data_IF_937466054778
#
_entry.id   IF_937466054778
#
_cell.length_a   1.000
_cell.length_b   1.000
_cell.length_c   1.000
_cell.angle_alpha   90.00
_cell.angle_beta   90.00
_cell.angle_gamma   90.00
#
_symmetry.space_group_name_H-M   'P 1'
#
loop_
_entity.id
_entity.type
_entity.pdbx_description
1 polymer ?
#
# COMPACT_ATOMS: atom_id res chain seq x y z
N UNK A 1 85.44 -0.95 6.86
CA UNK A 1 86.87 -1.06 7.54
C UNK A 1 86.34 0.41 8.34
N UNK A 2 86.62 0.06 9.86
CA UNK A 2 85.72 -0.51 10.97
C UNK A 2 85.40 0.65 11.88
N UNK A 3 84.30 -0.03 12.98
CA UNK A 3 85.37 0.07 14.21
C UNK A 3 83.82 0.26 15.17
N UNK A 4 82.87 -0.84 15.31
CA UNK A 4 82.55 -0.77 17.15
C UNK A 4 83.42 -0.54 18.48
N UNK A 5 83.37 -0.19 19.45
CA UNK A 5 81.66 -0.10 20.21
C UNK A 5 82.10 0.20 21.28
N UNK A 6 80.66 0.45 22.44
CA UNK A 6 81.01 0.78 23.95
C UNK A 6 79.84 1.16 24.60
N UNK A 7 78.94 0.41 25.37
CA UNK A 7 79.34 -0.49 26.49
C UNK A 7 78.92 0.63 27.64
N UNK A 8 77.77 0.49 28.59
CA UNK A 8 77.46 0.27 29.74
C UNK A 8 76.62 1.86 30.40
N UNK A 9 76.00 1.25 31.16
CA UNK A 9 75.08 2.07 32.01
C UNK A 9 73.62 1.62 32.53
N UNK A 10 73.60 1.04 33.45
CA UNK A 10 72.41 0.61 34.06
C UNK A 10 72.59 1.47 34.88
N UNK A 11 70.95 2.42 34.92
CA UNK A 11 70.04 2.86 36.53
C UNK A 11 69.26 2.46 36.64
N UNK A 12 68.53 1.27 38.21
CA UNK A 12 67.70 0.88 38.35
C UNK A 12 67.18 2.18 39.22
N UNK A 13 65.97 2.57 38.85
CA UNK A 13 65.16 3.36 40.27
C UNK A 13 63.81 3.44 40.20
N UNK A 14 63.44 3.35 41.26
CA UNK A 14 62.02 2.25 41.49
C UNK A 14 61.32 4.00 42.24
N UNK A 15 59.91 4.31 42.32
CA UNK A 15 58.87 4.91 43.20
C UNK A 15 58.38 5.64 42.56
N UNK A 16 56.78 5.74 42.28
CA UNK A 16 55.87 6.79 42.50
C UNK A 16 54.50 5.96 41.57
N UNK A 17 53.84 4.91 42.21
CA UNK A 17 52.84 4.73 41.90
C UNK A 17 51.41 6.34 42.43
N UNK A 18 51.49 7.17 41.24
CA UNK A 18 50.30 8.30 41.27
C UNK A 18 49.43 7.54 41.17
N UNK A 19 47.92 7.76 41.02
CA UNK A 19 46.63 7.18 41.01
C UNK A 19 46.12 8.74 40.79
N UNK A 20 45.67 9.08 39.44
CA UNK A 20 45.21 9.96 39.18
C UNK A 20 43.63 9.56 38.90
N UNK A 21 42.86 9.80 40.15
CA UNK A 21 41.75 9.71 39.91
C UNK A 21 40.93 10.78 38.69
N UNK A 22 41.09 10.53 37.28
CA UNK A 22 39.68 10.75 36.25
C UNK A 22 38.69 10.99 36.73
N UNK A 23 38.44 11.76 37.36
CA UNK A 23 36.88 11.90 37.36
C UNK A 23 35.89 12.25 36.02
N UNK A 24 35.64 11.16 35.67
CA UNK A 24 34.31 10.60 34.39
C UNK A 24 33.42 11.51 34.48
N UNK A 25 33.11 12.87 34.19
CA UNK A 25 31.78 13.29 34.27
C UNK A 25 31.29 12.84 33.03
N UNK A 26 30.44 11.47 33.42
CA UNK A 26 29.14 11.26 32.46
C UNK A 26 28.62 12.40 32.24
N UNK A 27 28.89 12.46 30.94
CA UNK A 27 27.53 13.69 29.64
C UNK A 27 26.47 12.97 29.94
N UNK A 28 24.88 13.12 30.65
CA UNK A 28 23.99 13.08 30.60
C UNK A 28 23.88 13.20 29.49
N UNK A 29 23.82 13.18 27.92
CA UNK A 29 22.89 13.42 26.81
C UNK A 29 21.40 13.54 27.42
N UNK A 30 20.71 14.55 27.04
CA UNK A 30 19.15 14.61 26.88
C UNK A 30 18.46 12.76 26.99
N UNK A 31 17.86 12.49 27.31
CA UNK A 31 17.29 11.13 28.10
C UNK A 31 16.37 10.58 26.16
N UNK A 32 17.03 9.96 25.45
CA UNK A 32 16.18 9.20 25.00
C UNK A 32 14.33 8.62 25.71
N UNK A 33 13.74 9.72 25.56
CA UNK A 33 12.24 9.21 26.04
C UNK A 33 11.80 7.84 25.72
N UNK A 34 12.02 6.88 26.48
CA UNK A 34 11.39 5.78 26.40
C UNK A 34 9.86 5.63 25.97
N UNK A 35 10.37 5.54 23.98
CA UNK A 35 8.60 6.12 23.42
C UNK A 35 8.21 4.16 24.04
N UNK A 36 7.69 4.34 25.10
CA UNK A 36 6.85 3.04 25.31
C UNK A 36 6.26 2.97 24.08
N UNK A 37 6.66 1.68 23.52
CA UNK A 37 6.33 0.80 22.23
C UNK A 37 4.82 0.49 22.52
N UNK A 38 4.26 1.30 22.37
CA UNK A 38 2.31 1.26 21.98
C UNK A 38 2.53 -0.19 21.08
N UNK A 39 2.44 -1.05 21.53
CA UNK A 39 1.86 -2.15 20.39
C UNK A 39 0.38 -2.06 20.21
N UNK A 40 0.41 -1.50 18.70
CA UNK A 40 -0.60 -1.26 18.61
C UNK A 40 -1.57 -2.85 18.16
N UNK A 41 -2.68 -3.11 18.48
CA UNK A 41 -3.13 -4.37 18.33
C UNK A 41 -4.49 -4.28 17.68
N UNK A 42 -5.00 -3.94 16.83
CA UNK A 42 -6.60 -4.10 16.07
C UNK A 42 -7.21 -5.20 16.41
N UNK A 43 -8.39 -5.24 17.30
CA UNK A 43 -9.23 -6.18 17.98
C UNK A 43 -9.80 -7.46 17.02
N UNK A 44 -10.20 -8.18 17.21
CA UNK A 44 -10.19 -9.49 16.54
C UNK A 44 -11.71 -9.99 17.49
N UNK A 45 -13.01 -10.05 16.61
CA UNK A 45 -13.56 -9.77 15.36
C UNK A 45 -13.57 -8.38 15.67
N UNK A 46 -13.49 -7.73 14.31
CA UNK A 46 -13.61 -6.36 14.22
C UNK A 46 -14.91 -5.48 14.78
N UNK A 47 -15.15 -4.68 15.33
CA UNK A 47 -16.02 -3.97 15.55
C UNK A 47 -17.09 -3.49 14.74
N UNK A 48 -18.33 -3.89 15.52
CA UNK A 48 -19.42 -3.89 14.78
C UNK A 48 -19.85 -2.45 14.20
N UNK A 49 -21.03 -2.71 12.90
CA UNK A 49 -21.06 -1.50 12.46
C UNK A 49 -22.64 -0.56 13.72
N UNK A 50 -23.13 -0.98 14.22
CA UNK A 50 -23.46 -0.44 15.42
C UNK A 50 -22.75 0.17 15.98
N UNK A 51 -21.60 -0.30 16.58
CA UNK A 51 -20.48 0.28 17.86
C UNK A 51 -19.96 1.10 16.82
N UNK A 52 -19.88 1.82 15.42
CA UNK A 52 -19.45 2.78 14.80
C UNK A 52 -20.39 3.81 14.89
N UNK A 53 -21.32 4.27 15.21
CA UNK A 53 -22.13 5.28 14.89
C UNK A 53 -21.46 6.76 15.09
N UNK A 54 -20.59 6.60 16.47
CA UNK A 54 -20.09 8.09 17.03
C UNK A 54 -18.56 8.16 16.09
N UNK A 55 -18.52 7.42 14.90
CA UNK A 55 -17.22 7.83 14.17
C UNK A 55 -17.35 8.39 12.74
N UNK A 56 -17.46 9.53 12.93
CA UNK A 56 -17.89 10.33 12.10
C UNK A 56 -16.37 10.40 10.78
N UNK A 57 -16.92 10.93 9.51
CA UNK A 57 -15.71 10.79 8.67
C UNK A 57 -16.08 12.56 7.99
N UNK A 58 -14.94 12.96 7.94
CA UNK A 58 -14.70 14.39 8.01
C UNK A 58 -14.08 14.60 6.30
N UNK A 59 -15.00 15.61 5.38
CA UNK A 59 -14.63 15.21 3.57
C UNK A 59 -13.67 16.37 3.79
N UNK A 60 -12.64 15.60 3.18
CA UNK A 60 -11.36 16.56 2.66
C UNK A 60 -11.00 16.84 1.44
N UNK A 61 -10.27 17.54 0.86
CA UNK A 61 -9.99 17.66 -0.51
C UNK A 61 -8.40 18.33 -0.21
N UNK A 62 -7.58 17.54 -1.76
CA UNK A 62 -6.09 18.12 -1.37
C UNK A 62 -5.79 18.10 -3.30
N UNK A 63 -4.63 19.02 -3.53
CA UNK A 63 -4.21 19.10 -4.65
C UNK A 63 -4.00 17.52 -5.33
N UNK A 64 -4.18 17.58 -6.42
CA UNK A 64 -3.93 15.99 -7.16
C UNK A 64 -3.51 16.52 -8.76
N UNK A 65 -3.49 15.40 -9.76
CA UNK A 65 -3.78 15.88 -11.03
C UNK A 65 -4.21 14.55 -11.81
N UNK A 66 -4.86 14.37 -13.26
CA UNK A 66 -5.54 13.95 -13.51
C UNK A 66 -4.57 13.13 -15.20
N UNK A 67 -3.44 12.60 -14.71
CA UNK A 67 -2.73 12.29 -15.98
C UNK A 67 -3.24 10.50 -16.53
N UNK A 68 -3.50 11.01 -17.82
CA UNK A 68 -4.02 9.78 -18.37
C UNK A 68 -2.91 8.10 -18.29
N UNK A 69 -1.66 8.84 -18.49
CA UNK A 69 -0.81 7.63 -18.58
C UNK A 69 0.36 7.79 -17.62
N UNK A 70 1.30 6.91 -17.08
CA UNK A 70 2.14 7.47 -16.83
C UNK A 70 3.25 8.14 -17.45
N UNK A 71 3.08 8.13 -18.73
CA UNK A 71 4.18 9.29 -19.74
C UNK A 71 3.47 10.75 -19.48
N UNK A 72 2.00 10.47 -19.35
CA UNK A 72 1.46 11.91 -19.31
C UNK A 72 1.82 12.52 -17.81
N UNK A 73 2.25 11.70 -16.96
CA UNK A 73 2.06 12.07 -15.16
C UNK A 73 3.45 12.72 -15.15
N UNK A 74 4.81 11.85 -16.38
CA UNK A 74 5.93 11.91 -15.82
C UNK A 74 6.61 13.20 -17.26
N UNK A 75 5.36 13.85 -17.76
CA UNK A 75 5.57 15.20 -18.50
C UNK A 75 5.89 16.12 -17.71
N UNK A 76 6.92 17.26 -17.98
CA UNK A 76 7.01 18.24 -17.88
C UNK A 76 5.66 19.65 -18.10
N UNK A 77 5.06 18.87 -19.14
CA UNK A 77 3.92 20.49 -19.06
C UNK A 77 2.75 19.73 -19.92
N UNK A 78 1.83 20.50 -19.25
CA UNK A 78 0.08 20.31 -19.52
C UNK A 78 -0.62 18.78 -19.62
N UNK A 79 0.21 17.88 -19.21
CA UNK A 79 -0.68 16.67 -19.69
C UNK A 79 -0.76 15.80 -18.81
N UNK A 80 -0.77 16.61 -17.66
CA UNK A 80 -1.37 16.08 -16.43
C UNK A 80 -2.19 17.34 -15.73
N UNK A 81 -3.39 17.48 -15.77
CA UNK A 81 -4.38 18.27 -15.56
C UNK A 81 -4.34 18.60 -14.18
N UNK A 82 -4.75 19.44 -13.38
CA UNK A 82 -4.60 20.01 -12.31
C UNK A 82 -5.92 19.03 -11.68
N UNK A 83 -6.07 18.20 -10.95
CA UNK A 83 -7.67 17.67 -9.95
C UNK A 83 -7.30 18.39 -8.38
N UNK A 84 -8.96 18.40 -8.06
CA UNK A 84 -8.68 18.57 -6.37
C UNK A 84 -9.22 16.93 -5.94
N UNK A 85 -8.23 16.48 -5.49
CA UNK A 85 -8.87 14.96 -4.80
C UNK A 85 -10.20 15.27 -4.00
N UNK A 86 -11.06 14.25 -3.84
CA UNK A 86 -11.71 14.06 -3.23
C UNK A 86 -11.75 12.97 -2.19
N UNK A 87 -11.83 13.06 -0.85
CA UNK A 87 -11.51 12.04 0.25
C UNK A 87 -12.86 12.31 1.35
N UNK A 88 -12.35 11.07 2.29
CA UNK A 88 -13.61 11.06 3.53
C UNK A 88 -12.50 10.36 4.75
N UNK A 89 -11.84 11.56 5.24
CA UNK A 89 -10.78 11.28 6.62
C UNK A 89 -11.71 10.61 8.32
N UNK A 90 -11.19 9.70 8.45
CA UNK A 90 -11.70 9.16 9.64
C UNK A 90 -10.63 8.65 10.78
N UNK A 91 -10.51 10.43 11.74
CA UNK A 91 -9.61 10.01 12.36
C UNK A 91 -9.81 9.49 13.90
N UNK A 92 -9.04 8.13 14.37
CA UNK A 92 -9.25 7.87 15.97
C UNK A 92 -9.18 8.63 17.04
N UNK A 93 -10.13 8.66 18.02
CA UNK A 93 -10.05 9.39 19.42
C UNK A 93 -8.55 9.54 20.23
N UNK A 94 -8.40 10.52 20.08
CA UNK A 94 -6.96 11.39 20.51
C UNK A 94 -5.80 11.69 19.89
N UNK A 95 -6.42 11.14 18.75
CA UNK A 95 -5.37 11.32 17.64
C UNK A 95 -4.82 13.15 18.04
N UNK A 96 -3.32 13.34 17.68
CA UNK A 96 -3.21 14.55 18.31
C UNK A 96 -1.54 14.54 17.38
N UNK A 97 -1.27 16.23 17.39
CA UNK A 97 0.52 16.19 17.31
C UNK A 97 1.26 15.35 18.88
N UNK A 98 0.42 15.32 19.87
CA UNK A 98 1.93 14.78 20.75
C UNK A 98 1.21 12.96 20.89
N UNK A 99 0.44 12.37 19.87
CA UNK A 99 -0.13 11.04 19.84
C UNK A 99 -0.32 11.22 18.31
N UNK A 100 0.74 10.95 17.65
CA UNK A 100 -0.01 10.79 16.04
C UNK A 100 -0.07 9.66 15.92
N UNK A 101 -0.79 9.17 15.23
CA UNK A 101 -1.53 7.78 14.54
C UNK A 101 -1.01 7.32 13.30
N UNK A 102 -0.83 6.09 13.12
CA UNK A 102 -0.50 5.57 11.70
C UNK A 102 -2.17 5.81 10.66
N UNK A 103 -1.66 5.98 9.39
CA UNK A 103 -3.05 5.94 9.06
C UNK A 103 -2.86 4.46 7.55
N UNK A 104 -4.26 4.37 6.78
CA UNK A 104 -4.21 3.98 5.58
C UNK A 104 -4.68 4.68 4.38
N UNK A 105 -4.21 4.98 3.42
CA UNK A 105 -5.19 5.45 2.59
C UNK A 105 -6.23 4.08 1.44
N UNK A 106 -7.49 4.37 1.55
CA UNK A 106 -8.17 3.50 0.61
C UNK A 106 -8.78 3.67 -0.69
N UNK A 107 -8.49 2.69 -1.44
CA UNK A 107 -8.85 3.74 -2.94
C UNK A 107 -10.19 2.37 -3.53
N UNK A 108 -10.92 2.99 -4.17
CA UNK A 108 -12.07 2.35 -4.16
C UNK A 108 -12.29 0.85 -5.90
N UNK A 109 -12.86 0.54 -5.95
CA UNK A 109 -13.11 -0.55 -7.21
C UNK A 109 -14.21 0.48 -8.11
N UNK A 110 -14.54 -0.51 -8.82
CA UNK A 110 -14.97 0.26 -10.45
C UNK A 110 -16.29 0.67 -10.27
N UNK A 111 -16.87 0.44 -8.90
CA UNK A 111 -18.20 0.83 -8.74
C UNK A 111 -18.12 2.21 -7.87
N UNK A 112 -16.97 2.52 -7.28
CA UNK A 112 -16.89 3.85 -6.89
C UNK A 112 -16.95 3.60 -5.08
N UNK A 113 -16.88 4.20 -4.38
CA UNK A 113 -16.84 4.51 -2.41
C UNK A 113 -18.34 3.76 -2.23
N UNK A 114 -18.16 2.69 -1.93
CA UNK A 114 -19.15 2.37 -0.92
C UNK A 114 -19.40 1.99 0.20
N UNK A 115 -20.50 2.59 0.93
CA UNK A 115 -21.01 2.64 2.51
C UNK A 115 -20.35 1.30 3.15
N UNK A 116 -20.66 0.03 3.08
CA UNK A 116 -21.03 -1.52 3.03
C UNK A 116 -18.97 -1.52 3.05
N UNK A 117 -18.00 -1.04 2.37
CA UNK A 117 -16.69 -1.72 2.32
C UNK A 117 -16.21 -0.65 2.87
N UNK A 118 -15.70 0.33 1.95
CA UNK A 118 -14.40 1.57 2.60
C UNK A 118 -14.88 2.13 3.49
N UNK A 119 -16.12 2.63 3.70
CA UNK A 119 -16.76 3.41 4.53
C UNK A 119 -16.62 2.75 5.83
N UNK A 120 -17.08 1.29 5.99
CA UNK A 120 -16.97 0.40 6.98
C UNK A 120 -15.83 0.23 7.66
N UNK A 121 -14.82 -0.16 6.47
CA UNK A 121 -13.57 -0.66 6.98
C UNK A 121 -12.36 0.40 7.78
N UNK A 122 -13.02 2.28 7.51
CA UNK A 122 -12.02 3.04 7.57
C UNK A 122 -12.94 3.70 8.92
N UNK A 123 -14.24 3.77 9.19
CA UNK A 123 -14.84 3.47 10.65
C UNK A 123 -14.30 2.39 11.71
N UNK A 124 -14.02 0.94 11.31
CA UNK A 124 -13.52 0.06 12.18
C UNK A 124 -11.93 0.35 12.21
N UNK A 125 -11.37 0.74 11.69
CA UNK A 125 -10.02 0.87 11.69
C UNK A 125 -9.62 2.10 12.84
N UNK A 126 -10.53 3.03 12.29
CA UNK A 126 -10.49 4.69 13.25
C UNK A 126 -11.01 4.05 14.43
N UNK A 127 -11.87 3.02 14.35
CA UNK A 127 -12.20 2.51 16.01
C UNK A 127 -11.52 2.02 17.49
N UNK A 128 -10.33 1.55 16.12
CA UNK A 128 -9.28 0.79 16.68
C UNK A 128 -7.74 1.50 16.81
N UNK A 129 -7.30 2.39 16.48
CA UNK A 129 -6.32 3.36 16.76
C UNK A 129 -6.13 3.83 14.90
N UNK A 130 -6.12 3.44 13.92
CA UNK A 130 -5.91 3.82 12.48
C UNK A 130 -6.64 4.77 11.56
N UNK A 131 -5.57 5.76 11.48
CA UNK A 131 -6.30 6.43 10.76
C UNK A 131 -6.91 6.13 9.41
N UNK A 132 -8.02 6.84 8.80
CA UNK A 132 -8.62 5.90 7.43
C UNK A 132 -8.64 7.08 6.56
N UNK A 133 -8.18 7.50 5.29
CA UNK A 133 -8.04 8.26 4.21
C UNK A 133 -8.94 7.83 3.19
N UNK A 134 -10.81 7.78 2.77
CA UNK A 134 -11.20 6.81 1.60
C UNK A 134 -10.96 7.80 0.73
N UNK A 135 -10.72 7.81 -0.63
CA UNK A 135 -10.59 8.26 -1.66
C UNK A 135 -11.33 8.49 -2.68
N UNK A 136 -11.89 9.31 -3.08
CA UNK A 136 -12.71 9.21 -4.09
C UNK A 136 -12.60 9.50 -5.41
N UNK A 137 -12.20 9.05 -5.85
CA UNK A 137 -11.31 9.36 -7.09
C UNK A 137 -12.48 9.67 -8.51
N UNK A 138 -13.58 9.02 -8.36
CA UNK A 138 -14.45 8.92 -9.43
C UNK A 138 -15.44 10.30 -8.91
N UNK A 139 -15.94 10.87 -8.08
CA UNK A 139 -16.11 11.80 -7.35
C UNK A 139 -15.61 13.42 -7.59
N UNK A 140 -13.89 13.00 -7.83
CA UNK A 140 -13.23 14.00 -7.92
C UNK A 140 -13.55 14.70 -9.93
N UNK A 141 -13.84 13.51 -10.31
CA UNK A 141 -13.48 13.53 -12.04
C UNK A 141 -15.43 13.52 -12.67
N UNK A 142 -16.25 13.58 -11.72
CA UNK A 142 -17.49 13.36 -11.84
C UNK A 142 -17.95 13.82 -13.65
N UNK A 143 -17.20 15.41 -13.80
CA UNK A 143 -17.08 15.86 -15.19
C UNK A 143 -16.35 14.77 -16.63
N UNK A 144 -15.53 14.20 -15.87
CA UNK A 144 -15.17 12.92 -17.03
C UNK A 144 -15.53 11.87 -17.96
N UNK A 145 -16.66 11.59 -17.08
CA UNK A 145 -17.17 10.15 -17.09
C UNK A 145 -18.43 10.20 -16.09
N UNK A 146 -19.82 9.69 -16.79
CA UNK A 146 -20.75 9.41 -15.69
C UNK A 146 -21.23 8.07 -15.60
N UNK A 147 -20.97 7.06 -16.72
CA UNK A 147 -21.44 5.53 -16.83
C UNK A 147 -20.26 4.95 -16.09
N UNK A 148 -20.52 3.66 -15.95
CA UNK A 148 -19.59 2.43 -15.26
C UNK A 148 -18.78 2.21 -16.15
N UNK A 149 -19.13 1.48 -17.38
CA UNK A 149 -17.80 1.66 -18.38
C UNK A 149 -17.30 2.71 -18.99
N UNK A 150 -17.91 4.42 -18.68
CA UNK A 150 -17.55 5.34 -19.38
C UNK A 150 -15.67 5.63 -18.40
N UNK A 151 -16.70 5.46 -16.94
CA UNK A 151 -15.46 5.80 -15.95
C UNK A 151 -14.55 5.06 -16.06
N UNK A 152 -14.56 3.55 -16.27
CA UNK A 152 -13.36 3.34 -16.39
C UNK A 152 -12.42 3.28 -17.58
N UNK A 153 -12.71 3.81 -18.90
CA UNK A 153 -12.11 4.09 -19.96
C UNK A 153 -11.24 5.55 -19.50
N UNK A 154 -11.87 6.37 -18.75
CA UNK A 154 -11.43 8.05 -18.83
C UNK A 154 -11.21 8.11 -17.62
N UNK A 155 -11.02 7.44 -16.72
CA UNK A 155 -10.84 7.74 -15.04
C UNK A 155 -9.54 6.05 -14.92
N UNK A 156 -8.41 6.12 -15.10
CA UNK A 156 -7.49 5.69 -15.12
C UNK A 156 -6.76 5.35 -13.95
N UNK A 157 -6.20 3.71 -13.61
CA UNK A 157 -4.86 3.56 -12.51
C UNK A 157 -4.34 4.43 -12.19
N UNK A 158 -3.99 4.98 -13.53
CA UNK A 158 -2.53 6.49 -13.12
C UNK A 158 -3.69 7.60 -12.37
N UNK A 159 -4.59 8.01 -12.76
CA UNK A 159 -4.76 9.49 -11.96
C UNK A 159 -5.53 8.63 -10.33
N UNK A 160 -5.87 7.68 -10.34
CA UNK A 160 -5.77 6.57 -9.00
C UNK A 160 -4.64 6.62 -8.30
N UNK A 161 -3.75 6.18 -9.14
CA UNK A 161 -2.03 6.68 -8.21
C UNK A 161 -2.02 7.83 -8.17
N UNK A 162 -2.18 8.71 -9.05
CA UNK A 162 -1.98 10.69 -9.14
C UNK A 162 -2.59 10.48 -7.20
N UNK A 163 -4.14 10.38 -7.27
CA UNK A 163 -4.88 10.62 -5.90
C UNK A 163 -4.22 10.21 -4.87
N UNK A 164 -3.79 8.93 -4.77
CA UNK A 164 -2.70 8.23 -3.98
C UNK A 164 -1.86 8.79 -2.81
N UNK A 165 -0.83 9.32 -4.42
CA UNK A 165 0.00 9.85 -3.63
C UNK A 165 -0.13 11.19 -3.17
N UNK A 166 -1.18 11.43 -3.98
CA UNK A 166 -1.34 12.81 -3.25
C UNK A 166 -1.75 12.72 -1.52
N UNK A 167 -2.40 11.81 -1.71
CA UNK A 167 -3.22 11.61 -0.22
C UNK A 167 -2.08 11.06 0.85
N UNK A 168 -0.68 10.62 0.29
CA UNK A 168 0.17 10.04 1.29
C UNK A 168 0.82 11.88 1.51
N UNK A 169 1.05 12.77 0.83
CA UNK A 169 1.94 13.82 0.91
C UNK A 169 0.65 14.63 2.08
N UNK A 170 -0.47 14.62 1.86
CA UNK A 170 -1.17 14.97 2.81
C UNK A 170 -1.22 14.68 4.36
N UNK A 171 -1.65 13.11 4.18
CA UNK A 171 -1.51 12.47 5.43
C UNK A 171 -0.02 13.26 6.03
N UNK A 172 1.39 12.90 5.57
CA UNK A 172 2.40 13.24 5.76
C UNK A 172 2.62 14.80 6.44
N UNK A 173 1.93 15.32 5.14
CA UNK A 173 1.83 17.15 6.25
C UNK A 173 0.90 17.24 7.58
N UNK A 174 -0.21 16.26 7.93
CA UNK A 174 -0.55 16.86 9.21
C UNK A 174 0.06 16.37 10.51
N UNK A 175 0.37 17.05 11.88
CA UNK A 175 0.95 16.67 12.87
C UNK A 175 0.17 15.55 13.54
N UNK A 176 -1.13 15.21 13.44
CA UNK A 176 -1.89 13.81 14.38
C UNK A 176 -1.31 12.31 13.30
N UNK A 177 -0.74 12.75 12.56
CA UNK A 177 -0.58 11.13 11.55
C UNK A 177 1.36 11.13 11.79
N UNK A 178 1.60 9.71 11.97
CA UNK A 178 2.48 9.33 11.35
C UNK A 178 2.67 9.11 10.41
N UNK A 179 2.71 10.14 9.86
CA UNK A 179 3.52 10.10 8.46
C UNK A 179 4.80 8.61 8.04
N UNK A 180 5.26 7.70 8.35
CA UNK A 180 6.11 6.92 8.19
C UNK A 180 5.18 5.52 7.92
N UNK A 181 4.23 5.74 8.88
CA UNK A 181 3.21 4.45 9.07
C UNK A 181 2.39 4.78 8.23
N UNK A 182 1.92 4.99 6.84
CA UNK A 182 0.90 4.84 5.96
C UNK A 182 1.00 4.20 5.29
N UNK A 183 -0.08 3.28 5.50
CA UNK A 183 -0.08 2.13 4.26
C UNK A 183 -1.93 2.25 3.02
N UNK A 184 -1.00 1.85 1.56
CA UNK A 184 -2.42 1.73 0.76
C UNK A 184 -2.68 0.81 0.62
N UNK A 185 -4.33 0.42 0.50
CA UNK A 185 -5.58 -0.25 0.44
C UNK A 185 -6.11 0.13 -0.42
N UNK A 186 -6.09 -1.26 -1.55
CA UNK A 186 -6.92 -1.01 -2.58
C UNK A 186 -8.04 -2.13 -2.72
N UNK A 187 -9.04 -1.63 -3.68
CA UNK A 187 -10.19 -3.37 -4.07
C UNK A 187 -10.87 -3.02 -5.39
N UNK A 188 -10.41 -3.96 -5.85
CA UNK A 188 -10.53 -4.86 -7.31
C UNK A 188 -9.52 -3.59 -7.83
N UNK A 189 -10.24 -2.38 -8.78
CA UNK A 189 -9.88 -2.02 -9.82
C UNK A 189 -8.60 -0.65 -8.89
N UNK A 190 -9.00 -0.04 -7.57
CA UNK A 190 -8.25 0.34 -6.52
C UNK A 190 -7.13 -0.55 -6.21
N UNK A 191 -7.35 -1.85 -5.90
CA UNK A 191 -6.32 -2.79 -6.01
C UNK A 191 -5.31 -2.71 -6.78
N UNK A 192 -5.37 -2.74 -8.08
CA UNK A 192 -4.37 -2.72 -9.17
C UNK A 192 -3.55 -1.56 -9.43
N UNK A 193 -3.95 -0.39 -8.67
CA UNK A 193 -3.48 0.79 -8.12
C UNK A 193 -2.78 0.90 -6.95
N UNK A 194 -3.18 -0.01 -6.27
CA UNK A 194 -2.13 -0.34 -4.79
C UNK A 194 -1.23 -1.31 -5.73
N UNK A 195 -1.33 -2.24 -6.18
CA UNK A 195 -0.22 -3.01 -6.46
C UNK A 195 0.95 -2.45 -7.10
N UNK A 196 0.33 -1.55 -8.29
CA UNK A 196 1.31 -0.84 -8.88
C UNK A 196 2.18 0.27 -8.44
N UNK A 197 1.40 1.41 -7.30
CA UNK A 197 2.62 1.53 -6.64
C UNK A 197 3.10 0.76 -5.53
N UNK A 198 3.60 -0.42 -5.77
CA UNK A 198 4.71 -1.03 -5.10
C UNK A 198 5.99 -0.94 -5.78
N UNK A 199 5.87 -0.70 -7.45
CA UNK A 199 6.75 -0.67 -8.47
C UNK A 199 7.60 0.53 -8.21
N UNK A 200 8.55 1.07 -8.08
CA UNK A 200 9.64 1.86 -8.24
C UNK A 200 9.36 3.30 -9.33
N UNK A 201 9.10 2.47 -10.68
CA UNK A 201 8.69 3.29 -12.14
C UNK A 201 7.74 4.34 -11.10
N UNK A 202 6.32 3.56 -10.66
CA UNK A 202 5.01 4.33 -10.69
C UNK A 202 5.53 5.46 -9.24
N UNK A 203 6.15 4.74 -8.28
CA UNK A 203 6.27 5.73 -7.31
C UNK A 203 7.59 6.96 -7.70
N UNK A 204 8.43 6.97 -8.23
CA UNK A 204 9.29 7.89 -8.67
C UNK A 204 8.42 8.96 -9.85
N UNK A 205 7.47 8.44 -10.56
CA UNK A 205 6.71 9.29 -10.94
C UNK A 205 6.12 10.28 -10.03
N UNK A 206 5.14 9.97 -9.28
CA UNK A 206 4.18 10.64 -8.16
C UNK A 206 5.05 11.37 -6.89
N UNK A 207 6.05 10.85 -6.57
CA UNK A 207 6.98 10.85 -5.39
C UNK A 207 8.80 11.20 -5.94
N UNK A 208 9.11 11.87 -6.98
CA UNK A 208 10.53 11.82 -6.87
C UNK A 208 11.49 12.03 -5.52
N UNK A 209 11.01 13.42 -4.99
CA UNK A 209 11.58 13.16 -3.28
C UNK A 209 11.56 12.17 -2.80
N UNK A 210 11.36 10.93 -2.94
CA UNK A 210 11.27 9.42 -2.40
C UNK A 210 10.55 9.20 -0.99
N UNK A 211 9.74 9.90 -1.25
CA UNK A 211 7.99 9.15 -0.58
C UNK A 211 7.82 8.04 -0.84
N UNK A 212 7.56 7.15 -0.06
CA UNK A 212 6.83 5.80 -0.38
C UNK A 212 6.16 5.13 0.42
N UNK A 213 4.69 4.78 0.53
CA UNK A 213 3.62 3.95 1.37
C UNK A 213 4.91 3.00 2.49
N UNK A 214 4.41 2.67 3.71
CA UNK A 214 5.29 1.52 4.36
C UNK A 214 4.48 0.51 3.94
N UNK A 215 3.49 0.44 3.24
CA UNK A 215 2.91 -1.27 2.77
C UNK A 215 1.56 -0.69 1.90
N UNK A 216 1.37 -2.23 1.63
CA UNK A 216 0.46 -1.96 0.10
C UNK A 216 -0.24 -3.38 0.37
N UNK A 217 -1.95 -3.57 0.48
CA UNK A 217 -2.84 -4.27 0.34
C UNK A 217 -3.58 -4.42 -0.92
N UNK A 218 -3.88 -5.58 -1.68
CA UNK A 218 -4.85 -5.58 -2.98
C UNK A 218 -5.65 -6.40 -3.08
N UNK A 219 -7.16 -6.13 -2.38
CA UNK A 219 -7.97 -7.23 -2.35
C UNK A 219 -9.11 -7.33 -3.42
N UNK A 220 -8.75 -8.54 -4.01
CA UNK A 220 -9.35 -9.10 -5.57
C UNK A 220 -8.35 -8.17 -6.24
N UNK A 221 -7.82 -7.57 -7.01
CA UNK A 221 -6.87 -7.31 -8.14
C UNK A 221 -6.81 -8.21 -8.67
N UNK A 222 -7.11 -7.87 -10.45
CA UNK A 222 -7.12 -8.42 -11.55
C UNK A 222 -5.40 -7.94 -11.42
N UNK A 223 -4.59 -9.06 -11.88
CA UNK A 223 -3.24 -9.22 -12.48
C UNK A 223 -2.68 -9.11 -13.92
N UNK A 224 -3.36 -8.07 -14.26
CA UNK A 224 -3.47 -8.11 -15.98
C UNK A 224 -2.31 -6.83 -16.49
N UNK A 225 -1.24 -6.54 -15.72
CA UNK A 225 -0.31 -5.37 -16.06
C UNK A 225 1.57 -6.76 -15.56
N UNK A 226 2.22 -6.43 -16.83
CA UNK A 226 3.49 -6.20 -16.54
C UNK A 226 4.62 -5.19 -16.57
N UNK A 227 5.01 -4.87 -15.87
CA UNK A 227 6.39 -4.10 -15.94
C UNK A 227 7.38 -4.55 -15.81
N UNK A 228 8.10 -3.84 -17.71
CA UNK A 228 9.39 -4.09 -17.82
C UNK A 228 10.53 -3.68 -16.48
N UNK A 229 10.00 -2.49 -16.09
CA UNK A 229 10.98 -1.93 -14.55
C UNK A 229 10.31 -2.88 -13.40
N UNK A 230 11.35 -3.69 -13.41
CA UNK A 230 10.69 -5.25 -11.91
C UNK A 230 11.15 -4.08 -10.52
N UNK A 231 12.03 -3.35 -10.47
CA UNK A 231 12.23 -2.26 -9.25
C UNK A 231 11.30 -1.91 -8.39
N UNK A 232 11.27 -2.38 -7.17
CA UNK A 232 9.90 -2.54 -6.20
C UNK A 232 10.80 -1.07 -5.46
N UNK A 233 9.30 -0.89 -4.48
CA UNK A 233 9.81 0.33 -3.44
C UNK A 233 10.69 -0.07 -2.32
N UNK A 234 10.23 -1.30 -2.14
CA UNK A 234 10.78 -2.24 -0.78
C UNK A 234 9.71 -2.27 0.57
N UNK A 235 8.69 -1.68 0.22
CA UNK A 235 7.52 -2.07 0.89
C UNK A 235 6.68 -3.45 0.72
N UNK A 236 6.32 -4.01 1.83
CA UNK A 236 5.66 -4.95 1.53
C UNK A 236 4.35 -5.23 1.00
N UNK A 237 3.81 -5.84 0.52
CA UNK A 237 2.65 -5.88 -0.15
C UNK A 237 1.97 -7.31 0.41
N UNK A 238 0.30 -7.78 0.29
CA UNK A 238 -0.48 -8.55 0.54
C UNK A 238 -1.63 -8.50 -0.66
N UNK A 239 -1.25 -9.56 -1.75
CA UNK A 239 -2.63 -9.70 -2.25
C UNK A 239 -3.56 -10.83 -1.92
N UNK A 240 -4.80 -10.51 -1.35
CA UNK A 240 -6.22 -11.53 -1.55
C UNK A 240 -6.87 -11.48 -1.88
N UNK A 241 -7.08 -12.87 -2.23
CA UNK A 241 -8.43 -12.71 -3.46
C UNK A 241 -8.81 -14.00 -3.49
N UNK A 242 -10.38 -14.30 -4.06
CA UNK A 242 -11.07 -15.58 -4.12
C UNK A 242 -10.74 -16.36 -4.90
N UNK A 243 -10.96 -18.07 -4.32
CA UNK A 243 -10.57 -18.72 -5.14
C UNK A 243 -11.62 -19.56 -6.24
N UNK A 244 -12.90 -18.81 -6.01
CA UNK A 244 -13.92 -18.98 -7.36
C UNK A 244 -14.10 -17.48 -7.83
N UNK A 245 -13.45 -16.62 -8.17
CA UNK A 245 -13.11 -15.00 -8.08
C UNK A 245 -12.17 -15.11 -10.02
N UNK A 246 -13.38 -15.59 -10.90
CA UNK A 246 -12.82 -15.92 -12.39
C UNK A 246 -12.07 -14.43 -13.02
N UNK A 247 -12.21 -12.99 -12.41
CA UNK A 247 -11.39 -12.05 -12.71
C UNK A 247 -10.35 -12.33 -12.31
N UNK A 248 -9.79 -13.23 -11.62
CA UNK A 248 -8.21 -13.36 -11.24
C UNK A 248 -7.78 -14.17 -11.52
N UNK A 249 -6.26 -14.39 -12.39
CA UNK A 249 -5.84 -15.44 -12.98
C UNK A 249 -4.49 -15.41 -11.82
N UNK A 250 -4.58 -16.91 -10.83
CA UNK A 250 -3.71 -17.33 -9.98
C UNK A 250 -2.28 -16.75 -10.45
N UNK A 251 -2.01 -17.54 -11.50
CA UNK A 251 -0.85 -18.19 -12.38
C UNK A 251 -0.02 -16.33 -12.60
N UNK A 252 -0.53 -15.55 -13.38
CA UNK A 252 -0.75 -14.03 -13.16
C UNK A 252 -0.15 -13.22 -12.09
N UNK A 253 -1.25 -13.54 -10.94
CA UNK A 253 -0.65 -13.28 -9.41
C UNK A 253 0.84 -13.36 -8.99
N UNK A 254 0.87 -14.64 -9.31
CA UNK A 254 1.73 -15.03 -9.03
C UNK A 254 3.18 -14.55 -9.15
N UNK A 255 3.01 -14.35 -10.85
CA UNK A 255 4.14 -14.08 -11.56
C UNK A 255 4.73 -12.53 -10.97
N UNK A 256 3.29 -12.05 -10.85
CA UNK A 256 3.76 -10.40 -10.44
C UNK A 256 4.71 -10.49 -9.19
N UNK A 257 3.68 -11.12 -8.38
CA UNK A 257 4.20 -11.27 -7.18
C UNK A 257 5.69 -11.23 -7.00
N UNK A 258 6.53 -12.61 -7.92
CA UNK A 258 7.84 -12.82 -8.27
C UNK A 258 8.34 -11.86 -8.91
N UNK A 259 7.33 -10.87 -9.58
CA UNK A 259 8.53 -9.37 -9.79
C UNK A 259 8.83 -8.43 -9.04
N UNK A 260 8.13 -8.34 -8.45
CA UNK A 260 7.78 -7.34 -7.11
C UNK A 260 8.92 -8.17 -5.82
N UNK A 261 9.21 -9.26 -5.90
CA UNK A 261 10.39 -10.00 -5.10
C UNK A 261 11.25 -10.03 -5.79
N UNK A 262 11.33 -10.07 -6.65
CA UNK A 262 13.26 -10.11 -7.18
C UNK A 262 13.27 -8.58 -7.36
N UNK A 263 12.56 -7.44 -7.21
CA UNK A 263 12.55 -5.86 -7.14
C UNK A 263 12.63 -5.47 -5.65
N UNK A 264 12.84 -6.30 -4.68
CA UNK A 264 13.39 -6.51 -3.64
C UNK A 264 11.93 -6.42 -2.72
N UNK A 265 10.83 -6.01 -2.76
CA UNK A 265 9.89 -6.44 -2.06
C UNK A 265 9.19 -7.16 -1.79
N UNK A 266 8.22 -8.16 -0.25
CA UNK A 266 7.98 -8.93 0.21
C UNK A 266 6.86 -8.70 -0.27
N UNK A 267 6.27 -10.05 -0.75
CA UNK A 267 4.97 -10.42 -1.23
C UNK A 267 4.19 -11.44 -0.81
N UNK A 268 2.92 -11.27 -0.08
CA UNK A 268 2.49 -12.18 0.69
C UNK A 268 0.96 -12.78 -0.42
N UNK A 269 0.66 -13.92 -0.88
CA UNK A 269 -0.56 -14.36 -1.28
C UNK A 269 -1.37 -14.77 -0.42
N UNK A 270 -2.79 -14.25 -0.45
CA UNK A 270 -3.68 -15.19 0.67
C UNK A 270 -5.16 -15.42 -0.19
N UNK A 271 -5.27 -16.52 -0.10
CA UNK A 271 -6.27 -17.45 -1.31
C UNK A 271 -7.73 -17.88 -0.45
N UNK A 272 -8.68 -17.19 -0.86
CA UNK A 272 -10.09 -17.03 -0.09
C UNK A 272 -10.68 -18.94 -0.86
N UNK A 273 -10.46 -20.14 -1.28
CA UNK A 273 -10.86 -20.71 -1.86
C UNK A 273 -12.06 -20.82 -2.62
N UNK A 274 -13.43 -20.17 -1.37
CA UNK A 274 -14.65 -20.46 -1.87
C UNK A 274 -15.46 -18.63 -2.21
N UNK A 275 -14.48 -17.82 -2.15
CA UNK A 275 -14.98 -16.65 -2.20
C UNK A 275 -14.86 -16.47 -3.48
N UNK A 276 -16.17 -15.44 -3.83
CA UNK A 276 -16.03 -14.91 -5.02
C UNK A 276 -15.72 -13.32 -5.11
N UNK A 277 -15.62 -13.24 -6.54
CA UNK A 277 -15.09 -10.88 -6.36
C UNK A 277 -16.03 -10.33 -5.09
N UNK A 278 -15.07 -9.01 -4.35
CA UNK A 278 -16.05 -8.84 -3.62
C UNK A 278 -16.96 -9.05 -2.16
N UNK A 279 -16.37 -10.16 -1.73
CA UNK A 279 -16.64 -10.97 -0.72
C UNK A 279 -17.49 -9.88 0.46
N UNK A 280 -16.60 -8.70 0.89
CA UNK A 280 -16.84 -7.83 1.73
C UNK A 280 -17.50 -6.80 1.06
N UNK A 281 -18.35 -6.76 -0.05
CA UNK A 281 -19.72 -6.14 -0.50
C UNK A 281 -20.94 -5.97 -0.38
N UNK A 282 -21.74 -5.37 -1.04
CA UNK A 282 -23.34 -5.13 -0.53
C UNK A 282 -23.84 -6.41 -1.54
N UNK A 283 -23.44 -6.90 -1.89
CA UNK A 283 -24.01 -8.11 -2.74
C UNK A 283 -24.46 -9.60 -2.19
N UNK A 284 -25.87 -9.74 -2.01
CA UNK A 284 -25.80 -10.77 -0.68
C UNK A 284 -25.80 -12.38 -1.21
N UNK A 285 -25.58 -12.48 -2.77
CA UNK A 285 -25.64 -13.61 -2.80
C UNK A 285 -24.73 -13.59 -4.39
N UNK A 286 -24.13 -14.38 -5.36
CA UNK A 286 -23.98 -14.57 -6.90
C UNK A 286 -24.22 -13.93 -7.90
N UNK A 287 -23.71 -12.51 -8.07
CA UNK A 287 -24.16 -11.68 -9.30
C UNK A 287 -23.15 -11.95 -10.16
N UNK A 288 -23.80 -12.07 -11.06
CA UNK A 288 -22.34 -12.04 -12.77
C UNK A 288 -22.82 -10.81 -12.90
N UNK A 289 -21.05 -10.52 -13.47
CA UNK A 289 -20.46 -8.98 -14.05
C UNK A 289 -20.58 -9.63 -15.48
N UNK A 290 -21.00 -9.31 -16.24
CA UNK A 290 -20.77 -9.59 -17.62
C UNK A 290 -20.06 -9.19 -18.63
N UNK A 291 -18.62 -8.61 -18.24
CA UNK A 291 -17.49 -8.38 -18.79
C UNK A 291 -16.39 -8.98 -17.93
N UNK A 292 -15.08 -9.79 -18.23
CA UNK A 292 -13.89 -9.86 -17.53
C UNK A 292 -12.50 -9.77 -17.81
N UNK A 293 -11.62 -9.03 -17.10
CA UNK A 293 -10.39 -8.78 -17.36
C UNK A 293 -9.30 -9.30 -17.58
N UNK A 294 -9.56 -10.53 -16.74
CA UNK A 294 -8.85 -11.96 -16.99
C UNK A 294 -7.79 -12.23 -17.87
N UNK A 295 -8.40 -12.57 -19.18
CA UNK A 295 -7.67 -12.65 -20.23
C UNK A 295 -6.65 -11.56 -20.53
N UNK A 296 -6.83 -10.30 -20.42
CA UNK A 296 -6.57 -9.32 -20.44
C UNK A 296 -4.54 -8.79 -20.26
N UNK A 297 -3.87 -8.44 -20.78
CA UNK A 297 -2.05 -8.22 -20.57
C UNK A 297 -1.79 -7.11 -21.35
N UNK A 298 -1.20 -6.35 -20.34
CA UNK A 298 -0.87 -4.72 -20.40
C UNK A 298 0.93 -5.10 -20.29
N UNK A 299 1.84 -4.40 -21.28
CA UNK A 299 2.60 -3.76 -20.81
C UNK A 299 3.13 -2.95 -20.30
N UNK A 300 3.98 -2.34 -19.65
CA UNK A 300 4.27 -1.28 -18.88
C UNK A 300 5.61 -1.26 -19.37
N UNK A 301 6.25 -0.25 -20.29
CA UNK A 301 7.56 0.08 -20.96
C UNK A 301 8.41 0.64 -19.62
N UNK A 302 9.26 0.89 -19.58
CA UNK A 302 10.33 1.30 -18.68
C UNK A 302 9.80 3.43 -18.90
N UNK A 303 9.32 3.90 -20.03
CA UNK A 303 9.19 4.98 -20.44
C UNK A 303 7.72 5.71 -19.93
N UNK A 304 6.88 4.32 -18.85
CA UNK A 304 5.62 4.18 -18.79
C UNK A 304 4.39 4.04 -19.71
N UNK A 305 4.96 3.61 -21.07
CA UNK A 305 3.85 3.42 -22.16
C UNK A 305 3.48 2.19 -21.77
N UNK A 306 2.32 2.17 -22.27
CA UNK A 306 1.22 1.02 -21.82
C UNK A 306 0.66 0.57 -22.85
N UNK A 307 0.71 -0.62 -23.43
CA UNK A 307 0.65 -1.71 -24.47
C UNK A 307 -0.07 -2.86 -24.13
N UNK A 308 -1.25 -3.15 -25.02
CA UNK A 308 -1.95 -4.19 -24.82
C UNK A 308 -1.52 -5.35 -25.96
N UNK A 309 -1.88 -6.92 -26.00
CA UNK A 309 -1.28 -7.41 -26.48
C UNK A 309 -2.27 -7.75 -28.06
N UNK A 310 -3.36 -7.30 -28.42
CA UNK A 310 -4.25 -7.12 -29.37
C UNK A 310 -4.24 -6.02 -29.70
N UNK A 311 -3.80 -4.93 -29.48
CA UNK A 311 -3.68 -4.00 -30.61
C UNK A 311 -2.34 -3.15 -30.36
N UNK A 312 -2.08 -2.48 -31.65
CA UNK A 312 -0.83 -2.09 -31.78
C UNK A 312 -0.35 -1.03 -31.33
N UNK A 313 -1.26 0.06 -31.13
CA UNK A 313 -1.40 1.47 -30.37
C UNK A 313 -1.31 1.28 -29.58
N UNK A 314 -0.36 2.30 -28.37
CA UNK A 314 -0.29 2.19 -26.86
C UNK A 314 -1.36 2.96 -26.34
N UNK A 315 -2.18 2.52 -24.61
CA UNK A 315 -3.12 3.08 -24.24
C UNK A 315 -2.84 4.56 -24.04
N UNK A 316 -2.61 5.44 -24.74
CA UNK A 316 -2.47 6.85 -24.33
C UNK A 316 -4.07 7.75 -23.88
N UNK A 317 -4.93 7.44 -24.54
CA UNK A 317 -6.49 7.61 -24.28
C UNK A 317 -7.53 6.64 -24.29
N UNK A 318 -8.47 7.23 -24.56
CA UNK A 318 -9.53 6.14 -23.79
C UNK A 318 -10.14 5.65 -24.64
N UNK A 319 -9.89 6.26 -26.42
CA UNK A 319 -10.40 5.40 -27.89
C UNK A 319 -9.40 4.32 -27.46
N UNK A 320 -8.07 4.63 -27.33
CA UNK A 320 -7.25 3.15 -27.39
C UNK A 320 -7.51 2.10 -26.13
N UNK A 321 -7.43 2.89 -25.46
CA UNK A 321 -8.18 2.10 -24.11
C UNK A 321 -9.01 1.55 -24.27
N UNK A 322 -10.21 1.91 -24.82
CA UNK A 322 -11.33 1.15 -25.08
C UNK A 322 -11.29 -0.14 -26.27
N UNK A 323 -10.22 0.29 -27.31
CA UNK A 323 -9.85 -0.95 -27.97
C UNK A 323 -9.07 -1.45 -27.39
N UNK A 324 -8.32 -1.51 -26.15
CA UNK A 324 -7.57 -2.45 -26.26
C UNK A 324 -8.43 -3.54 -24.77
N UNK A 325 -9.20 -2.83 -24.47
CA UNK A 325 -10.08 -3.45 -23.58
C UNK A 325 -11.22 -4.53 -24.05
N UNK A 326 -11.31 -3.81 -24.75
CA UNK A 326 -12.75 -4.68 -26.39
C UNK A 326 -12.23 -5.87 -26.69
N UNK A 327 -10.54 -5.95 -26.68
CA UNK A 327 -10.32 -6.74 -27.71
C UNK A 327 -9.87 -7.82 -26.94
N UNK A 328 -9.32 -8.01 -25.49
CA UNK A 328 -8.95 -8.52 -24.32
C UNK A 328 -9.87 -8.98 -23.41
N UNK A 329 -10.98 -8.72 -23.23
CA UNK A 329 -11.98 -9.05 -22.46
C UNK A 329 -13.13 -9.99 -23.05
N UNK A 330 -13.33 -11.01 -22.48
CA UNK A 330 -14.03 -11.93 -22.98
C UNK A 330 -15.89 -11.92 -21.79
N UNK A 331 -16.78 -12.43 -22.25
CA UNK A 331 -18.51 -11.96 -21.87
C UNK A 331 -18.72 -13.10 -21.11
N UNK A 332 -17.91 -13.66 -20.53
CA UNK A 332 -17.92 -15.48 -19.98
C UNK A 332 -18.57 -14.37 -18.30
N UNK A 333 -17.38 -13.46 -18.01
CA UNK A 333 -17.40 -12.57 -17.27
C UNK A 333 -17.42 -13.43 -15.86
N UNK A 334 -17.70 -12.55 -14.62
CA UNK A 334 -17.32 -13.22 -12.96
C UNK A 334 -18.41 -13.46 -12.24
N UNK A 335 -18.50 -13.80 -11.32
CA UNK A 335 -19.72 -13.59 -10.07
C UNK A 335 -18.86 -12.53 -8.59
N UNK A 336 -19.47 -11.73 -8.65
CA UNK A 336 -19.55 -11.17 -7.31
C UNK A 336 -20.49 -11.55 -6.28
N UNK A 337 -20.08 -11.46 -5.10
CA UNK A 337 -20.79 -11.90 -3.57
C UNK A 337 -20.57 -11.58 -2.22
N UNK A 338 -21.46 -11.55 -1.69
CA UNK A 338 -20.47 -11.36 -0.25
C UNK A 338 -20.60 -12.78 0.46
N UNK A 339 -19.71 -12.75 1.49
CA UNK A 339 -19.25 -13.81 2.44
C UNK A 339 -18.67 -13.22 3.20
N UNK A 340 -19.58 -13.27 4.35
CA UNK A 340 -19.40 -12.79 5.83
C UNK A 340 -18.45 -13.42 7.07
N UNK A 341 -17.95 -14.72 6.54
CA UNK A 341 -16.66 -15.43 6.63
C UNK A 341 -15.71 -15.50 6.06
N UNK A 342 -15.83 -14.88 4.82
CA UNK A 342 -14.43 -14.94 4.43
C UNK A 342 -14.45 -13.45 4.99
N UNK A 343 -15.27 -12.70 4.81
CA UNK A 343 -14.99 -11.40 5.35
C UNK A 343 -14.26 -10.95 6.94
N UNK A 344 -14.45 -11.93 7.84
CA UNK A 344 -13.99 -12.16 9.18
C UNK A 344 -12.80 -12.28 9.08
N UNK A 345 -12.22 -13.44 7.95
CA UNK A 345 -10.90 -13.86 8.01
C UNK A 345 -10.35 -13.19 7.46
N UNK A 346 -10.13 -12.07 6.01
CA UNK A 346 -9.67 -11.39 5.78
C UNK A 346 -9.92 -10.33 6.43
N UNK A 347 -10.32 -10.31 7.10
CA UNK A 347 -9.88 -8.64 8.11
C UNK A 347 -8.94 -9.16 9.35
N UNK A 348 -9.00 -10.39 9.70
CA UNK A 348 -8.30 -10.83 10.84
C UNK A 348 -6.54 -10.79 9.78
N UNK A 349 -6.20 -11.19 8.33
CA UNK A 349 -5.64 -11.16 7.80
C UNK A 349 -5.12 -9.97 7.49
N UNK A 350 -5.69 -8.82 7.46
CA UNK A 350 -5.71 -7.43 7.06
C UNK A 350 -5.47 -6.73 8.24
N UNK A 351 -5.58 -7.23 9.73
CA UNK A 351 -5.23 -6.51 10.27
C UNK A 351 -3.55 -7.49 11.10
N UNK A 352 -3.64 -8.29 11.06
CA UNK A 352 -1.74 -8.77 10.98
C UNK A 352 -0.28 -8.67 10.04
N UNK A 353 -1.40 -8.22 9.34
CA UNK A 353 -0.38 -7.29 8.40
C UNK A 353 -0.09 -5.86 8.24
N UNK A 354 -1.13 -5.19 8.83
CA UNK A 354 -1.61 -3.54 9.04
C UNK A 354 -0.06 -3.61 11.12
N UNK A 355 -0.82 -4.36 11.59
CA UNK A 355 0.24 -4.52 12.75
C UNK A 355 1.54 -4.74 12.52
N UNK A 356 1.96 -6.07 11.65
CA UNK A 356 3.03 -5.69 11.27
C UNK A 356 4.34 -4.73 10.57
N UNK A 357 3.80 -3.93 9.87
CA UNK A 357 3.88 -3.10 8.86
C UNK A 357 4.03 -1.69 10.34
N UNK A 358 3.41 -1.52 10.89
CA UNK A 358 3.08 -0.32 11.54
C UNK A 358 4.20 -0.77 13.02
N UNK A 359 4.40 -1.86 13.00
CA UNK A 359 5.68 -2.04 14.23
C UNK A 359 7.14 -2.14 13.81
N UNK A 360 7.28 -2.39 12.22
CA UNK A 360 8.45 -2.08 11.82
C UNK A 360 9.18 -3.02 12.18
N UNK A 361 10.54 -3.44 10.81
CA UNK A 361 10.87 -4.37 10.90
C UNK A 361 11.94 -4.07 12.31
N UNK A 362 11.81 -5.11 13.35
CA UNK A 362 12.24 -4.93 14.57
C UNK A 362 11.53 -5.41 15.90
N UNK A 363 10.95 -6.87 15.80
CA UNK A 363 11.63 -7.91 17.08
C UNK A 363 10.71 -9.31 16.41
N UNK A 364 11.93 -9.94 16.33
CA UNK A 364 11.32 -11.00 15.88
C UNK A 364 10.72 -11.67 17.18
N UNK A 365 9.18 -12.28 16.35
CA UNK A 365 8.52 -13.00 17.48
C UNK A 365 9.06 -14.22 17.98
N UNK A 366 9.26 -14.00 19.70
CA UNK A 366 9.34 -15.19 20.55
C UNK A 366 8.72 -16.07 20.18
N UNK A 367 7.21 -16.10 19.90
CA UNK A 367 6.21 -17.08 20.03
C UNK A 367 6.25 -18.07 18.94
N UNK A 368 6.60 -17.27 17.98
CA UNK A 368 6.58 -18.22 16.49
C UNK A 368 8.11 -19.40 16.37
N UNK A 369 8.93 -19.58 17.10
CA UNK A 369 9.68 -20.36 17.64
C UNK A 369 9.34 -21.64 18.15
N UNK A 370 8.26 -21.50 18.78
CA UNK A 370 7.32 -23.00 19.52
C UNK A 370 6.33 -23.44 18.31
N UNK A 371 6.19 -23.38 17.34
CA UNK A 371 5.33 -24.03 16.29
C UNK A 371 5.93 -24.91 15.64
N UNK A 372 7.46 -25.90 16.23
CA UNK A 372 7.67 -27.24 15.00
C UNK A 372 6.72 -28.03 15.86
N UNK A 373 6.08 -28.75 14.78
CA UNK A 373 5.73 -29.90 15.49
C UNK A 373 6.98 -31.22 16.03
N UNK A 374 6.51 -31.77 17.08
CA UNK A 374 8.06 -33.08 17.19
C UNK A 374 7.99 -34.13 16.64
N UNK A 375 9.35 -34.20 15.68
CA UNK A 375 9.17 -35.54 14.75
C UNK A 375 8.73 -36.62 15.43
N UNK A 376 8.53 -37.27 14.00
CA UNK A 376 7.77 -38.34 14.22
C UNK A 376 8.73 -39.56 14.51
#
# INVERSE_FOLDING_TARGET
MPRSPGQFGQWVLIVGTAWVLASALAWAGPGTADRGFFRLRLSQPWPQEAALTDIAGEPVRFPSSSPFSLVDAAATSGRSPPTLAMATLFLPRGASAAAPVPAVVMLHGASGVQHQREMTYARQLSAMGVAALVIDSFGARRDMATGFVDRLLNITETMILADAYAALRYLKSRPDIDGSRVVLIGFSYGGMAATYAAFEQAAEVFAPDGERFAGHVAFYAPCIAEFEDRRATGAPLIMLYGGKDAIIDPARCEALARDLEAGGSRVGIIVYPEAFHQWDGRVAGPRKIGRNLAPCRFRVARDGTVTGSLWPFPMADAFNRRMILGLCSDSEGYLIGRDDQVRQRSNADLAAFLEEVFEGPGVPDAQAARRTPPPR
#
